data_IF_838852174563
#
_entry.id   IF_838852174563
#
_cell.length_a   1.000
_cell.length_b   1.000
_cell.length_c   1.000
_cell.angle_alpha   90.00
_cell.angle_beta   90.00
_cell.angle_gamma   90.00
#
_symmetry.space_group_name_H-M   'P 1'
#
loop_
_entity.id
_entity.type
_entity.pdbx_description
1 polymer ?
#
# COMPACT_ATOMS: atom_id res chain seq x y z
N UNK A 1 51.71 24.21 55.84
CA UNK A 1 50.23 23.48 56.59
C UNK A 1 49.00 23.50 56.14
N UNK A 2 48.30 22.56 55.65
CA UNK A 2 47.72 22.13 54.38
C UNK A 2 46.52 22.84 53.24
N UNK A 3 46.62 22.38 52.41
CA UNK A 3 45.33 22.62 51.59
C UNK A 3 43.94 21.87 51.74
N UNK A 4 43.01 23.07 51.77
CA UNK A 4 41.62 22.22 51.70
C UNK A 4 40.89 22.62 50.25
N UNK A 5 41.21 22.26 49.42
CA UNK A 5 40.22 22.30 48.11
C UNK A 5 38.96 21.08 48.26
N UNK A 6 38.04 21.79 48.43
CA UNK A 6 36.58 20.91 48.33
C UNK A 6 36.41 20.46 46.84
N UNK A 7 36.44 19.19 46.96
CA UNK A 7 36.34 18.11 45.71
C UNK A 7 34.72 18.47 45.39
N UNK A 8 34.48 19.72 44.41
CA UNK A 8 32.86 19.27 43.96
C UNK A 8 32.94 17.79 42.49
N UNK A 9 32.52 16.87 43.26
CA UNK A 9 32.05 15.39 42.35
C UNK A 9 30.69 16.07 41.72
N UNK A 10 30.58 16.17 40.29
CA UNK A 10 29.64 16.30 39.46
C UNK A 10 29.19 14.54 39.37
N UNK A 11 28.06 13.98 39.74
CA UNK A 11 27.69 13.29 38.85
C UNK A 11 27.08 13.29 37.79
N UNK A 12 27.64 12.73 36.74
CA UNK A 12 26.59 12.80 35.29
C UNK A 12 26.08 11.76 35.36
N UNK A 13 24.78 11.93 35.90
CA UNK A 13 23.69 11.13 35.57
C UNK A 13 23.57 10.57 34.03
N UNK A 14 24.14 9.21 33.48
CA UNK A 14 23.97 8.88 32.10
C UNK A 14 22.39 8.58 31.78
N UNK A 15 22.00 9.20 30.87
CA UNK A 15 20.56 9.47 30.50
C UNK A 15 20.71 8.28 29.45
N UNK A 16 20.21 6.69 29.07
CA UNK A 16 19.95 6.22 29.14
C UNK A 16 19.10 5.83 27.68
N UNK A 17 19.69 7.12 26.86
CA UNK A 17 18.64 7.02 25.77
C UNK A 17 18.32 5.94 24.60
N UNK A 18 17.79 5.34 25.01
CA UNK A 18 16.86 3.96 24.01
C UNK A 18 16.56 4.50 22.69
N UNK A 19 17.23 4.22 21.59
CA UNK A 19 16.81 4.71 20.62
C UNK A 19 15.07 4.46 19.99
N UNK A 20 14.48 5.21 19.91
CA UNK A 20 12.91 4.79 19.49
C UNK A 20 12.88 4.70 17.99
N UNK A 21 12.66 3.46 17.70
CA UNK A 21 12.71 2.76 16.18
C UNK A 21 11.40 3.78 15.52
N UNK A 22 11.55 4.82 15.21
CA UNK A 22 10.69 5.56 14.15
C UNK A 22 10.29 4.60 12.74
N UNK A 23 9.43 3.72 12.85
CA UNK A 23 9.24 3.27 11.41
C UNK A 23 9.37 4.54 10.49
N UNK A 24 9.48 3.53 9.00
CA UNK A 24 10.14 4.74 7.88
C UNK A 24 8.65 5.43 7.54
N UNK A 25 9.25 6.63 7.81
CA UNK A 25 7.85 7.52 7.54
C UNK A 25 7.94 7.10 5.64
N UNK A 26 7.24 6.28 5.44
CA UNK A 26 7.19 6.23 3.82
C UNK A 26 6.87 7.37 2.98
N UNK A 27 7.80 8.15 2.88
CA UNK A 27 8.03 9.33 1.80
C UNK A 27 7.41 9.54 0.38
N UNK A 28 6.20 8.51 0.23
CA UNK A 28 5.57 9.21 -0.66
C UNK A 28 5.90 9.20 -2.15
N UNK A 29 5.65 7.94 -2.30
CA UNK A 29 6.08 7.39 -3.57
C UNK A 29 5.29 7.69 -4.81
N UNK A 30 5.58 8.52 -5.67
CA UNK A 30 4.63 9.20 -7.21
C UNK A 30 4.74 7.96 -7.73
N UNK A 31 3.79 8.20 -8.48
CA UNK A 31 3.27 6.69 -9.48
C UNK A 31 4.89 6.56 -10.39
N UNK A 32 5.50 7.56 -10.76
CA UNK A 32 6.68 7.06 -10.88
C UNK A 32 7.86 6.32 -10.49
N UNK A 33 7.77 5.51 -9.37
CA UNK A 33 8.48 4.49 -8.60
C UNK A 33 8.01 3.76 -8.85
N UNK A 34 6.86 3.12 -9.35
CA UNK A 34 6.05 1.84 -9.54
C UNK A 34 6.10 1.58 -11.23
N UNK A 35 6.47 0.20 -11.37
CA UNK A 35 6.59 -0.61 -12.39
C UNK A 35 5.22 -0.26 -13.35
N UNK A 36 4.86 0.71 -13.79
CA UNK A 36 3.50 0.95 -14.39
C UNK A 36 3.33 -0.01 -16.19
N UNK A 37 4.61 -1.01 -16.46
CA UNK A 37 4.49 -1.55 -17.06
C UNK A 37 3.88 -3.06 -17.31
N UNK A 38 4.08 -3.46 -15.88
CA UNK A 38 3.88 -4.81 -15.55
C UNK A 38 2.38 -5.01 -14.22
N UNK A 39 1.35 -4.86 -14.81
CA UNK A 39 0.48 -4.79 -13.32
C UNK A 39 0.63 -6.39 -12.46
N UNK A 40 0.24 -6.17 -11.53
CA UNK A 40 0.18 -7.24 -10.54
C UNK A 40 -1.20 -7.47 -10.25
N UNK A 41 -1.48 -8.60 -10.07
CA UNK A 41 -2.96 -8.92 -9.53
C UNK A 41 -2.63 -9.49 -7.98
N UNK A 42 -3.22 -9.22 -6.52
CA UNK A 42 -3.53 -9.52 -5.92
C UNK A 42 -4.58 -9.68 -5.01
N UNK A 43 -4.91 -10.86 -4.51
CA UNK A 43 -6.15 -10.88 -3.83
C UNK A 43 -6.36 -11.49 -2.58
N UNK A 44 -6.79 -11.01 -1.38
CA UNK A 44 -6.69 -11.68 -0.16
C UNK A 44 -7.71 -11.11 0.63
N UNK A 45 -7.55 -11.34 2.28
CA UNK A 45 -8.25 -10.95 3.40
C UNK A 45 -7.20 -9.58 3.64
N UNK A 46 -8.28 -8.38 4.34
CA UNK A 46 -7.75 -7.36 4.96
C UNK A 46 -7.10 -7.58 6.14
N UNK A 47 -6.07 -7.62 6.58
CA UNK A 47 -5.64 -7.93 8.15
C UNK A 47 -5.57 -6.29 8.82
N UNK A 48 -5.40 -5.46 8.60
CA UNK A 48 -5.65 -3.90 8.95
C UNK A 48 -5.77 -3.17 7.81
N UNK A 49 -6.44 -2.14 7.84
CA UNK A 49 -7.03 -0.86 7.35
C UNK A 49 -6.64 0.74 8.51
N UNK A 50 -5.75 1.67 7.23
CA UNK A 50 -5.45 2.74 8.15
C UNK A 50 -6.25 3.37 6.80
N UNK A 51 -7.72 3.96 7.05
CA UNK A 51 -8.56 4.86 6.48
C UNK A 51 -8.49 6.14 6.79
N UNK A 52 -7.09 6.89 6.40
CA UNK A 52 -6.74 8.10 6.58
C UNK A 52 -6.53 9.34 5.65
N UNK A 53 -5.86 10.62 6.07
CA UNK A 53 -5.26 10.86 5.04
C UNK A 53 -3.62 10.36 5.31
N UNK A 54 -2.73 10.98 4.50
CA UNK A 54 -3.07 11.40 3.17
C UNK A 54 -3.32 10.26 1.87
N UNK A 55 -3.22 8.83 2.14
CA UNK A 55 -4.01 7.91 1.47
C UNK A 55 -4.42 6.63 2.14
N UNK A 56 -5.56 6.30 2.32
CA UNK A 56 -5.90 4.60 2.55
C UNK A 56 -4.99 3.64 2.52
N UNK A 57 -4.63 2.82 3.26
CA UNK A 57 -3.87 1.78 2.84
C UNK A 57 -4.58 0.47 3.83
N UNK A 58 -4.50 -0.76 3.10
CA UNK A 58 -4.84 -1.98 3.54
C UNK A 58 -3.71 -2.41 3.46
N UNK A 59 -3.26 -3.78 4.87
CA UNK A 59 -2.44 -4.56 4.51
C UNK A 59 -3.37 -5.80 4.52
N UNK A 60 -2.93 -7.08 3.30
CA UNK A 60 -3.11 -7.79 2.67
C UNK A 60 -3.04 -8.91 2.70
N UNK A 61 -3.28 -10.09 3.61
CA UNK A 61 -2.80 -11.00 3.58
C UNK A 61 -3.61 -12.13 2.35
N UNK A 62 -2.66 -12.46 1.53
CA UNK A 62 -2.75 -13.33 0.24
C UNK A 62 -3.78 -14.59 0.51
N UNK A 63 -4.60 -14.93 -0.30
CA UNK A 63 -5.22 -16.04 -0.49
C UNK A 63 -3.93 -17.03 -1.26
N UNK A 64 -3.85 -17.78 -0.42
CA UNK A 64 -3.67 -19.65 -0.07
C UNK A 64 -3.50 -19.85 -1.92
N UNK A 65 -2.55 -20.30 -2.96
CA UNK A 65 -3.07 -20.40 -3.97
C UNK A 65 -3.42 -19.35 -5.11
N UNK A 66 -3.07 -17.83 -4.54
CA UNK A 66 -3.44 -16.52 -5.70
C UNK A 66 -3.04 -17.49 -7.32
N UNK A 67 -4.41 -17.16 -7.73
CA UNK A 67 -4.01 -17.36 -9.12
C UNK A 67 -5.04 -16.61 -9.94
N UNK A 68 -4.47 -16.02 -11.64
CA UNK A 68 -5.21 -14.84 -12.23
C UNK A 68 -6.35 -15.45 -12.32
N UNK A 69 -7.39 -14.67 -12.03
CA UNK A 69 -8.82 -15.12 -12.26
C UNK A 69 -8.99 -15.16 -14.08
N UNK A 70 -9.96 -16.48 -14.17
CA UNK A 70 -10.20 -16.26 -15.62
C UNK A 70 -10.92 -15.86 -16.61
N UNK A 71 -11.89 -15.01 -15.64
CA UNK A 71 -12.78 -13.65 -16.15
C UNK A 71 -12.09 -12.54 -16.08
N UNK A 72 -10.84 -12.21 -15.54
CA UNK A 72 -10.01 -11.06 -15.32
C UNK A 72 -9.76 -10.14 -16.09
N UNK A 73 -9.09 -10.70 -17.71
CA UNK A 73 -9.18 -9.66 -18.90
C UNK A 73 -10.67 -9.22 -19.08
N UNK A 74 -11.97 -9.43 -18.81
CA UNK A 74 -13.33 -9.42 -19.20
C UNK A 74 -13.83 -8.75 -18.31
N UNK A 75 -13.17 -8.56 -17.14
CA UNK A 75 -14.04 -7.59 -15.74
C UNK A 75 -14.25 -6.06 -16.15
N UNK A 76 -15.44 -5.47 -16.35
CA UNK A 76 -15.60 -4.18 -16.51
C UNK A 76 -15.17 -3.84 -15.70
N UNK A 77 -14.76 -2.33 -16.12
CA UNK A 77 -14.20 -1.37 -15.41
C UNK A 77 -14.71 -0.41 -15.82
N UNK A 78 -14.65 0.84 -14.23
CA UNK A 78 -15.38 1.99 -14.28
C UNK A 78 -14.75 3.29 -15.51
N UNK A 79 -15.52 3.99 -15.85
CA UNK A 79 -14.45 4.90 -16.89
C UNK A 79 -13.96 5.62 -15.63
N UNK A 80 -12.63 6.48 -15.87
CA UNK A 80 -12.04 7.12 -14.59
C UNK A 80 -11.70 8.63 -15.75
N UNK A 81 -11.37 9.41 -15.64
CA UNK A 81 -11.59 10.80 -16.08
C UNK A 81 -9.78 10.81 -16.61
N UNK A 82 -8.93 10.14 -16.29
CA UNK A 82 -7.50 9.53 -16.83
C UNK A 82 -7.79 8.88 -17.69
N UNK A 83 -7.34 9.06 -18.94
CA UNK A 83 -7.53 8.32 -20.39
C UNK A 83 -6.52 6.71 -19.66
N UNK A 84 -7.07 5.85 -19.18
CA UNK A 84 -6.87 4.44 -18.73
C UNK A 84 -7.10 3.56 -19.51
N UNK A 85 -6.48 2.56 -20.17
CA UNK A 85 -6.65 1.24 -21.40
C UNK A 85 -6.66 0.70 -20.36
N UNK A 86 -7.75 0.19 -19.54
CA UNK A 86 -8.29 -0.58 -18.50
C UNK A 86 -7.83 -2.03 -18.98
N UNK A 87 -8.79 -2.41 -19.96
CA UNK A 87 -9.09 -3.83 -20.85
C UNK A 87 -7.54 -4.15 -21.24
N UNK A 88 -6.82 -3.44 -21.62
CA UNK A 88 -5.24 -3.92 -22.33
C UNK A 88 -4.32 -4.18 -20.93
N UNK A 89 -4.54 -3.30 -19.94
CA UNK A 89 -3.95 -3.30 -18.67
C UNK A 89 -4.31 -4.69 -17.81
N UNK A 90 -5.84 -4.82 -17.66
CA UNK A 90 -5.68 -6.42 -17.28
C UNK A 90 -5.23 -7.39 -18.15
N UNK A 91 -5.66 -6.96 -19.44
CA UNK A 91 -4.36 -8.57 -20.16
C UNK A 91 -3.31 -8.62 -20.36
N UNK A 92 -2.52 -7.16 -19.57
CA UNK A 92 -1.33 -8.04 -19.35
C UNK A 92 -1.07 -7.81 -17.78
N UNK A 93 -1.70 -8.49 -16.83
CA UNK A 93 -1.66 -8.39 -15.92
C UNK A 93 -1.01 -9.56 -15.56
N UNK A 94 0.01 -10.09 -14.45
CA UNK A 94 0.34 -10.79 -14.14
C UNK A 94 0.23 -11.20 -12.69
N UNK A 95 1.09 -12.50 -12.03
CA UNK A 95 1.25 -12.60 -10.24
C UNK A 95 2.63 -11.96 -10.12
N UNK A 96 2.57 -11.72 -8.66
CA UNK A 96 3.62 -11.57 -8.13
C UNK A 96 4.83 -12.78 -8.22
N UNK A 97 6.46 -12.51 -8.67
CA UNK A 97 7.44 -13.50 -8.37
C UNK A 97 7.76 -13.60 -6.81
N UNK A 98 7.43 -12.79 -6.53
CA UNK A 98 8.13 -13.17 -5.07
C UNK A 98 6.91 -13.51 -4.40
N UNK A 99 7.38 -14.15 -3.07
CA UNK A 99 6.27 -14.93 -2.01
C UNK A 99 6.19 -14.35 -1.23
N UNK A 100 6.14 -13.06 -0.73
CA UNK A 100 5.41 -12.70 0.46
C UNK A 100 3.98 -13.09 0.56
N UNK A 101 3.80 -13.24 2.02
CA UNK A 101 2.34 -13.27 2.16
C UNK A 101 1.27 -12.08 2.50
N UNK A 102 2.09 -11.32 2.88
CA UNK A 102 1.79 -10.21 3.55
C UNK A 102 1.92 -8.99 2.33
N UNK A 103 1.06 -8.14 2.13
CA UNK A 103 1.30 -6.90 0.90
C UNK A 103 1.04 -5.36 1.80
N UNK A 104 1.49 -4.42 1.05
CA UNK A 104 0.94 -3.13 1.44
C UNK A 104 0.22 -2.88 0.29
N UNK A 105 -1.46 -2.42 0.09
CA UNK A 105 -2.15 -1.78 -0.51
C UNK A 105 -2.14 -0.38 -0.57
N UNK A 106 -1.51 0.51 -1.06
CA UNK A 106 -1.56 1.57 -1.43
C UNK A 106 -2.68 2.53 -2.01
N UNK A 107 -3.97 2.59 -1.58
CA UNK A 107 -4.84 2.59 -2.16
C UNK A 107 -4.89 4.81 -2.56
N UNK A 108 -6.15 5.12 -3.30
CA UNK A 108 -6.07 6.74 -3.53
C UNK A 108 -6.17 7.39 -2.25
N UNK A 109 -6.05 8.57 -2.18
CA UNK A 109 -6.52 9.94 -1.14
C UNK A 109 -8.05 9.31 -0.84
N UNK A 110 -8.56 9.84 0.64
CA UNK A 110 -9.41 9.24 1.07
C UNK A 110 -10.67 10.74 0.10
N UNK A 111 -10.13 11.78 -0.09
CA UNK A 111 -11.21 12.44 -1.27
C UNK A 111 -11.70 11.75 -2.72
N UNK A 112 -10.73 11.01 -2.99
CA UNK A 112 -10.99 10.22 -4.29
C UNK A 112 -12.04 8.62 -4.50
N UNK A 113 -11.45 8.63 -2.78
CA UNK A 113 -12.28 7.39 -2.14
C UNK A 113 -13.93 7.55 -2.22
N UNK A 114 -13.91 8.51 -1.60
CA UNK A 114 -15.54 9.47 -1.58
C UNK A 114 -15.64 9.51 -2.49
N UNK A 115 -15.24 10.05 -3.65
CA UNK A 115 -15.80 10.75 -4.98
C UNK A 115 -15.93 9.42 -5.68
N UNK A 116 -15.71 8.12 -5.69
CA UNK A 116 -15.90 6.86 -6.23
C UNK A 116 -16.91 6.30 -5.26
N UNK A 117 -17.11 6.76 -3.54
CA UNK A 117 -18.56 6.36 -2.57
C UNK A 117 -17.59 4.83 -2.74
N UNK A 118 -16.40 4.35 -2.12
CA UNK A 118 -15.79 3.54 -1.45
C UNK A 118 -16.17 3.51 -0.55
N UNK A 119 -17.12 1.96 0.12
CA UNK A 119 -17.06 2.04 1.62
C UNK A 119 -15.62 1.64 2.26
N UNK A 120 -15.77 2.34 3.39
CA UNK A 120 -14.58 1.96 4.02
C UNK A 120 -14.38 0.29 4.52
N UNK A 121 -12.68 0.04 3.76
CA UNK A 121 -12.49 -1.53 4.03
C UNK A 121 -11.65 -1.77 5.24
N UNK A 122 -12.14 -2.87 5.87
CA UNK A 122 -11.91 -3.52 7.26
C UNK A 122 -11.34 -4.77 7.75
N UNK A 123 -10.71 -4.48 8.29
CA UNK A 123 -10.52 -6.12 8.52
C UNK A 123 -10.96 -7.11 8.50
N UNK A 124 -10.68 -8.39 7.97
CA UNK A 124 -11.95 -8.99 7.36
C UNK A 124 -12.71 -9.68 6.53
N UNK A 125 -12.25 -8.01 5.53
CA UNK A 125 -13.20 -7.88 4.36
C UNK A 125 -12.05 -8.72 2.86
N UNK A 126 -13.14 -9.46 1.98
CA UNK A 126 -11.92 -9.81 0.98
C UNK A 126 -12.03 -8.68 -0.08
N UNK A 127 -10.83 -8.46 -0.53
CA UNK A 127 -10.10 -7.37 -1.92
C UNK A 127 -9.55 -8.50 -2.60
N UNK A 128 -9.56 -8.25 -3.74
CA UNK A 128 -8.67 -8.12 -4.85
C UNK A 128 -8.64 -6.87 -5.49
N UNK A 129 -7.28 -6.81 -6.15
CA UNK A 129 -6.68 -5.83 -6.68
C UNK A 129 -5.57 -5.80 -8.11
N UNK A 130 -6.00 -4.39 -8.69
CA UNK A 130 -4.88 -4.70 -9.84
C UNK A 130 -3.83 -3.11 -10.00
N UNK A 131 -2.83 -3.52 -9.74
CA UNK A 131 -2.19 -2.23 -9.43
C UNK A 131 -0.28 -2.25 -10.15
N UNK A 132 0.47 -1.76 -9.08
CA UNK A 132 1.90 -1.71 -9.65
C UNK A 132 2.72 -1.91 -8.37
N UNK A 133 3.66 -2.85 -8.55
CA UNK A 133 4.91 -2.44 -7.80
C UNK A 133 5.89 -2.37 -8.08
N UNK A 134 7.19 -1.83 -7.42
CA UNK A 134 8.57 -1.50 -7.61
C UNK A 134 8.84 -2.13 -9.16
N UNK A 135 10.41 -1.78 -9.81
CA UNK A 135 10.63 -2.57 -10.61
C UNK A 135 11.75 -3.63 -10.22
N UNK A 136 11.56 -4.26 -10.87
CA UNK A 136 11.66 -6.15 -10.75
C UNK A 136 11.02 -6.43 -9.35
N UNK A 137 10.36 -6.21 -8.85
CA UNK A 137 9.32 -6.17 -7.18
C UNK A 137 10.57 -6.42 -6.15
N UNK A 138 11.56 -5.06 -6.25
CA UNK A 138 12.67 -4.69 -5.84
C UNK A 138 11.73 -4.06 -4.56
N UNK A 139 12.52 -4.46 -3.08
CA UNK A 139 12.06 -3.67 -1.84
C UNK A 139 11.02 -4.18 -1.07
N UNK A 140 10.22 -3.66 -0.94
CA UNK A 140 8.64 -3.83 0.29
C UNK A 140 7.61 -4.25 -1.00
N UNK A 141 6.63 -5.14 -0.05
CA UNK A 141 6.03 -5.70 -0.59
C UNK A 141 4.19 -4.95 -0.44
N UNK A 142 4.72 -3.74 -1.60
CA UNK A 142 3.51 -2.44 -1.54
C UNK A 142 3.41 -2.87 -3.18
N UNK A 143 1.60 -2.52 -3.28
CA UNK A 143 1.34 -1.75 -4.51
C UNK A 143 0.54 -0.93 -4.52
N UNK A 144 1.09 -0.23 -5.38
CA UNK A 144 -0.19 1.04 -5.79
C UNK A 144 -1.33 0.48 -6.21
N UNK A 145 -2.74 0.71 -6.11
CA UNK A 145 -3.68 0.23 -6.24
C UNK A 145 -4.15 1.16 -7.79
N UNK A 146 -4.31 0.54 -8.50
CA UNK A 146 -4.90 1.06 -10.27
C UNK A 146 -6.83 0.52 -9.94
N UNK A 147 -6.56 -0.42 -9.70
CA UNK A 147 -8.24 -1.25 -9.78
C UNK A 147 -8.57 -2.02 -9.05
N UNK A 148 -9.35 -1.70 -8.19
CA UNK A 148 -9.56 -2.07 -6.52
C UNK A 148 -11.15 -2.88 -6.85
N UNK A 149 -10.86 -4.32 -6.41
CA UNK A 149 -12.24 -4.91 -6.67
C UNK A 149 -12.66 -5.54 -5.16
N UNK A 150 -13.85 -4.73 -4.65
CA UNK A 150 -14.40 -4.64 -3.01
C UNK A 150 -15.73 -4.89 -3.24
N UNK A 151 -16.38 -5.14 -2.41
CA UNK A 151 -17.71 -5.21 -2.27
C UNK A 151 -18.94 -5.61 -3.66
N UNK A 152 -18.30 -6.55 -4.61
CA UNK A 152 -19.10 -6.93 -5.93
C UNK A 152 -18.77 -5.16 -6.65
N UNK A 153 -17.87 -4.42 -6.12
CA UNK A 153 -17.85 -3.40 -7.54
C UNK A 153 -16.20 -2.73 -7.79
N UNK A 154 -16.23 -2.45 -8.45
CA UNK A 154 -14.99 -2.29 -9.60
C UNK A 154 -14.80 -0.52 -8.97
N UNK A 155 -13.49 -0.36 -9.07
CA UNK A 155 -13.24 1.15 -8.47
C UNK A 155 -11.94 1.63 -9.23
N UNK A 156 -11.51 2.58 -10.42
CA UNK A 156 -10.59 3.20 -10.55
C UNK A 156 -9.94 3.94 -10.01
N UNK A 157 -8.72 3.88 -9.21
CA UNK A 157 -8.32 4.69 -8.09
C UNK A 157 -6.61 5.41 -8.73
N UNK A 158 -6.80 5.67 -10.06
CA UNK A 158 -5.83 6.68 -10.59
C UNK A 158 -6.63 8.18 -10.76
N UNK A 159 -7.71 8.29 -10.73
CA UNK A 159 -8.27 9.42 -11.05
C UNK A 159 -9.56 9.25 -10.65
N UNK A 160 -10.00 10.56 -10.25
CA UNK A 160 -11.78 11.07 -10.34
C UNK A 160 -13.17 10.00 -11.34
N UNK A 161 -14.36 9.31 -11.39
CA UNK A 161 -15.12 9.19 -11.63
C UNK A 161 -15.42 10.27 -12.58
N UNK A 162 -15.57 9.55 -14.10
CA UNK A 162 -16.01 10.37 -14.95
C UNK A 162 -18.03 11.16 -14.30
#
# INVERSE_FOLDING_TARGET
MPMSRRRFVLATAAASATPLALPPAWAHHGWSSFDADRPIYLEGKVVSSKWQNPHAELMLDLSPGLALPADLKQRPLPAQSAGVDGPALLAKTVLPKRKDRRWELELAPLTRMSAWKVAEIKAGDPVSAVGFTFKDEAGDAVMRVEYLFASGKSYGLRSSPV
#
